data_IF_016182186939
#
_entry.id   IF_016182186939
#
_cell.length_a   1.000
_cell.length_b   1.000
_cell.length_c   1.000
_cell.angle_alpha   90.00
_cell.angle_beta   90.00
_cell.angle_gamma   90.00
#
_symmetry.space_group_name_H-M   'P 1'
#
loop_
_entity.id
_entity.type
_entity.pdbx_description
1 polymer ?
#
# COMPACT_ATOMS: atom_id res chain seq x y z
N UNK A 1 18.38 19.27 -47.67
CA UNK A 1 18.47 19.89 -46.98
C UNK A 1 18.24 18.62 -45.40
N UNK A 2 19.58 18.95 -45.00
CA UNK A 2 19.45 17.95 -43.85
C UNK A 2 19.09 18.63 -42.61
N UNK A 3 18.11 18.17 -41.83
CA UNK A 3 17.34 18.09 -40.47
C UNK A 3 18.21 18.18 -39.65
N UNK A 4 18.60 19.63 -39.35
CA UNK A 4 19.13 19.81 -37.66
C UNK A 4 18.19 19.54 -36.53
N UNK A 5 17.63 18.61 -36.67
CA UNK A 5 16.82 18.14 -35.60
C UNK A 5 17.42 17.47 -34.44
N UNK A 6 17.38 18.49 -33.11
CA UNK A 6 18.49 18.77 -32.26
C UNK A 6 18.55 17.26 -31.78
N UNK A 7 19.70 17.40 -30.49
CA UNK A 7 19.74 16.00 -29.66
C UNK A 7 18.50 14.62 -29.66
N UNK A 8 17.41 15.20 -29.40
CA UNK A 8 16.35 14.09 -28.94
C UNK A 8 15.74 13.93 -30.15
N UNK A 9 16.11 14.04 -31.54
CA UNK A 9 15.40 13.67 -32.65
C UNK A 9 16.12 12.36 -33.19
N UNK A 10 17.56 12.38 -33.34
CA UNK A 10 18.21 11.83 -34.38
C UNK A 10 18.41 10.36 -34.07
N UNK A 11 18.46 9.63 -32.75
CA UNK A 11 18.33 7.86 -32.69
C UNK A 11 17.20 7.35 -32.43
N UNK A 12 15.70 8.21 -32.38
CA UNK A 12 14.52 7.52 -31.74
C UNK A 12 13.84 7.41 -33.23
N UNK A 13 13.00 6.14 -32.79
CA UNK A 13 12.00 5.63 -33.64
C UNK A 13 10.97 7.01 -33.94
N UNK A 14 10.09 6.59 -34.58
CA UNK A 14 8.92 8.02 -34.99
C UNK A 14 8.04 7.99 -34.34
N UNK A 15 7.48 7.22 -33.53
CA UNK A 15 6.78 6.13 -32.61
C UNK A 15 7.27 6.78 -30.47
N UNK A 16 8.93 6.98 -30.43
CA UNK A 16 9.44 7.17 -29.64
C UNK A 16 9.60 8.58 -29.21
N UNK A 17 9.38 9.51 -30.81
CA UNK A 17 9.45 10.99 -30.32
C UNK A 17 8.86 11.23 -29.09
N UNK A 18 9.00 12.44 -28.52
CA UNK A 18 8.30 13.31 -27.10
C UNK A 18 8.30 12.16 -26.07
N UNK A 19 9.10 10.65 -25.57
CA UNK A 19 8.91 9.99 -24.73
C UNK A 19 9.44 10.58 -23.60
N UNK A 20 10.50 11.04 -23.76
CA UNK A 20 11.67 11.63 -22.75
C UNK A 20 11.52 13.32 -22.34
N UNK A 21 10.42 14.29 -23.16
CA UNK A 21 10.02 15.02 -22.86
C UNK A 21 8.41 14.63 -21.84
N UNK A 22 7.86 13.45 -22.37
CA UNK A 22 7.04 13.30 -21.19
C UNK A 22 7.10 13.16 -19.79
N UNK A 23 7.71 12.05 -19.90
CA UNK A 23 8.27 11.29 -19.27
C UNK A 23 9.16 12.18 -17.76
N UNK A 24 10.31 13.35 -18.26
CA UNK A 24 11.06 14.43 -17.65
C UNK A 24 9.64 15.29 -16.91
N UNK A 25 8.71 15.75 -17.81
CA UNK A 25 7.76 15.96 -17.18
C UNK A 25 6.69 15.79 -16.25
N UNK A 26 6.81 13.93 -16.27
CA UNK A 26 5.85 13.48 -15.14
C UNK A 26 6.99 13.15 -13.96
N UNK A 27 8.40 13.07 -13.77
CA UNK A 27 9.14 13.08 -13.15
C UNK A 27 9.16 14.47 -12.18
N UNK A 28 9.13 15.42 -12.87
CA UNK A 28 9.17 17.20 -12.06
C UNK A 28 7.76 16.89 -11.78
N UNK A 29 6.50 16.30 -12.07
CA UNK A 29 5.67 16.70 -11.33
C UNK A 29 5.40 15.63 -10.19
N UNK A 30 5.79 13.99 -10.26
CA UNK A 30 5.79 12.96 -8.95
C UNK A 30 6.82 13.28 -8.13
N UNK A 31 8.06 14.47 -8.51
CA UNK A 31 8.58 14.69 -7.35
C UNK A 31 8.34 15.50 -6.78
N UNK A 32 7.24 16.59 -7.22
CA UNK A 32 6.72 17.75 -6.28
C UNK A 32 5.72 16.93 -5.55
N UNK A 33 4.97 16.18 -5.60
CA UNK A 33 4.31 15.51 -5.72
C UNK A 33 4.49 14.59 -4.37
N UNK A 34 5.58 14.13 -4.32
CA UNK A 34 6.56 13.11 -3.40
C UNK A 34 7.48 14.31 -2.56
N UNK A 35 7.81 15.19 -2.67
CA UNK A 35 8.12 16.08 -1.96
C UNK A 35 6.63 16.74 -0.52
N UNK A 36 5.63 16.90 -0.99
CA UNK A 36 4.50 17.71 -0.78
C UNK A 36 3.92 16.19 0.22
N UNK A 37 4.09 15.08 -0.27
CA UNK A 37 3.62 13.79 0.61
C UNK A 37 4.52 13.59 1.77
N UNK A 38 5.67 13.89 1.61
CA UNK A 38 6.77 13.86 2.84
C UNK A 38 6.52 14.96 3.58
N UNK A 39 6.20 16.02 3.78
CA UNK A 39 5.89 17.13 4.01
C UNK A 39 4.15 16.76 4.97
N UNK A 40 3.81 16.21 4.55
CA UNK A 40 2.51 15.66 4.96
C UNK A 40 2.82 14.41 5.94
N UNK A 41 3.49 13.65 5.98
CA UNK A 41 4.12 12.59 6.58
C UNK A 41 4.46 12.75 7.92
N UNK A 42 5.63 13.93 7.66
CA UNK A 42 6.10 15.11 8.90
C UNK A 42 5.18 15.67 9.85
N UNK A 43 3.81 16.06 8.93
CA UNK A 43 2.46 16.71 9.86
C UNK A 43 1.69 15.39 10.47
N UNK A 44 1.40 14.37 9.69
CA UNK A 44 1.07 13.19 9.88
C UNK A 44 1.40 12.50 11.09
N UNK A 45 2.68 12.53 10.96
CA UNK A 45 3.71 11.91 12.22
C UNK A 45 3.27 12.89 13.72
N UNK A 46 3.80 13.75 13.44
CA UNK A 46 3.29 15.02 14.92
C UNK A 46 2.23 14.73 15.58
N UNK A 47 0.94 14.26 14.98
CA UNK A 47 -0.48 14.00 14.98
C UNK A 47 -0.87 12.66 15.36
N UNK A 48 -0.30 11.61 15.81
CA UNK A 48 -0.27 10.35 15.39
C UNK A 48 -0.89 9.63 14.72
N UNK A 49 -0.98 10.34 13.23
CA UNK A 49 -2.09 10.16 12.19
C UNK A 49 -1.06 9.03 11.05
N UNK A 50 -0.08 8.77 11.52
CA UNK A 50 0.94 8.20 10.48
C UNK A 50 0.62 6.67 10.41
N UNK A 51 -0.56 6.45 9.75
CA UNK A 51 -0.93 4.96 9.12
C UNK A 51 -0.59 4.19 8.22
N UNK A 52 -0.18 2.67 8.34
CA UNK A 52 0.49 1.68 7.40
C UNK A 52 0.19 2.41 6.35
N UNK A 53 -1.16 2.59 6.00
CA UNK A 53 -1.74 3.25 4.63
C UNK A 53 -1.34 4.25 4.02
N UNK A 54 -0.85 5.27 4.50
CA UNK A 54 -0.11 6.05 4.19
C UNK A 54 1.25 5.78 4.01
N UNK A 55 2.28 4.66 4.49
CA UNK A 55 3.25 4.23 4.64
C UNK A 55 3.53 3.68 2.98
N UNK A 56 2.32 2.67 2.87
CA UNK A 56 2.73 1.83 1.35
C UNK A 56 2.42 2.71 0.56
N UNK A 57 1.26 3.95 0.40
CA UNK A 57 1.31 4.91 -0.16
C UNK A 57 2.64 5.42 -0.90
N UNK A 58 3.49 6.05 0.02
CA UNK A 58 4.90 6.60 -0.11
C UNK A 58 5.90 5.63 -0.65
N UNK A 59 5.70 4.22 -0.19
CA UNK A 59 6.23 3.32 -1.23
C UNK A 59 6.05 3.53 -2.93
N UNK A 60 4.79 3.27 -2.76
CA UNK A 60 4.03 3.23 -4.13
C UNK A 60 4.46 4.41 -5.27
N UNK A 61 4.39 5.62 -4.30
CA UNK A 61 5.03 7.28 -5.25
C UNK A 61 6.60 6.78 -5.12
N UNK A 62 7.19 6.59 -4.28
CA UNK A 62 8.38 6.28 -4.11
C UNK A 62 8.96 5.47 -5.62
N UNK A 63 8.47 4.25 -5.42
CA UNK A 63 8.65 3.67 -7.24
C UNK A 63 8.43 3.97 -7.87
N UNK A 64 7.46 4.84 -8.10
CA UNK A 64 6.87 5.54 -9.09
C UNK A 64 7.77 6.65 -9.63
N UNK A 65 8.09 7.28 -8.68
CA UNK A 65 9.27 8.48 -8.62
C UNK A 65 10.68 7.83 -9.22
N UNK A 66 11.07 6.84 -8.99
CA UNK A 66 12.13 5.87 -9.21
C UNK A 66 12.14 5.70 -10.35
N UNK A 67 11.04 4.57 -11.30
CA UNK A 67 11.11 4.26 -12.18
C UNK A 67 11.08 5.45 -13.40
N UNK A 68 10.45 6.66 -12.98
CA UNK A 68 10.47 7.89 -13.96
C UNK A 68 11.82 8.06 -13.87
N UNK A 69 12.41 8.40 -13.00
CA UNK A 69 13.82 8.98 -12.32
C UNK A 69 14.93 7.92 -13.75
N UNK A 70 15.10 6.39 -13.61
CA UNK A 70 15.86 5.41 -14.27
C UNK A 70 15.07 5.78 -15.70
N UNK A 71 13.99 5.77 -16.25
CA UNK A 71 13.92 5.67 -17.88
C UNK A 71 14.19 7.15 -18.00
N UNK A 72 13.48 8.18 -17.69
CA UNK A 72 14.57 9.98 -18.52
C UNK A 72 15.51 9.42 -18.22
N UNK A 73 16.52 9.21 -17.36
CA UNK A 73 18.21 8.65 -17.88
C UNK A 73 18.68 7.76 -18.89
N UNK A 74 18.02 6.78 -18.77
CA UNK A 74 18.28 5.85 -20.33
C UNK A 74 17.56 6.23 -21.41
N UNK A 75 16.71 7.12 -21.59
CA UNK A 75 16.11 7.65 -22.92
C UNK A 75 17.18 8.86 -23.00
N UNK A 76 18.07 9.69 -22.52
CA UNK A 76 18.90 10.57 -22.54
C UNK A 76 20.13 9.80 -22.58
N UNK A 77 20.12 8.80 -22.57
CA UNK A 77 21.86 8.11 -22.67
C UNK A 77 21.93 7.49 -24.40
N UNK A 78 20.44 7.04 -24.59
CA UNK A 78 19.80 6.85 -25.69
C UNK A 78 19.85 7.79 -26.66
N UNK A 79 19.34 8.79 -26.57
CA UNK A 79 19.05 10.03 -27.48
C UNK A 79 20.77 10.61 -28.11
N UNK A 80 21.61 10.19 -26.86
CA UNK A 80 23.16 10.51 -27.12
C UNK A 80 24.10 9.59 -28.01
N UNK A 81 23.80 8.16 -27.16
CA UNK A 81 24.58 7.61 -28.14
C UNK A 81 24.10 6.30 -28.94
N UNK A 82 22.61 6.48 -29.05
CA UNK A 82 21.96 5.47 -29.67
C UNK A 82 21.96 4.06 -29.58
N UNK A 83 22.82 3.15 -28.21
CA UNK A 83 22.38 2.09 -28.11
C UNK A 83 21.60 1.95 -27.24
N UNK A 84 20.56 1.07 -27.07
CA UNK A 84 19.69 0.13 -26.41
C UNK A 84 20.28 -0.40 -25.60
N UNK A 85 19.93 -0.39 -24.33
CA UNK A 85 19.98 -0.75 -23.02
C UNK A 85 18.84 -1.74 -22.55
N UNK A 86 18.69 -2.82 -22.93
CA UNK A 86 17.18 -3.41 -22.58
C UNK A 86 17.49 -3.57 -20.99
N UNK A 87 18.45 -4.32 -20.58
CA UNK A 87 18.34 -4.17 -18.92
C UNK A 87 18.36 -3.17 -18.47
N UNK A 88 18.40 -2.07 -18.21
CA UNK A 88 17.96 -0.53 -18.02
C UNK A 88 16.47 -0.86 -17.91
N UNK A 89 16.10 -0.33 -18.98
CA UNK A 89 14.54 -0.48 -19.27
C UNK A 89 13.77 -1.27 -18.45
N UNK A 90 14.17 -2.75 -18.54
CA UNK A 90 13.31 -3.48 -17.57
C UNK A 90 13.53 -3.66 -16.42
N UNK A 91 14.44 -3.02 -15.55
CA UNK A 91 14.74 -2.79 -14.69
C UNK A 91 13.95 -1.77 -14.28
N UNK A 92 14.13 -0.01 -14.93
CA UNK A 92 13.13 1.08 -14.11
C UNK A 92 11.76 0.32 -14.50
N UNK A 93 11.25 -0.74 -15.85
CA UNK A 93 9.86 -0.88 -15.53
C UNK A 93 9.45 -1.75 -14.33
N UNK A 94 9.95 -2.39 -13.76
CA UNK A 94 10.24 -3.82 -12.34
C UNK A 94 9.47 -2.45 -11.40
N UNK A 95 10.52 -1.28 -11.20
CA UNK A 95 9.52 -0.07 -10.08
C UNK A 95 8.27 0.27 -10.43
N UNK A 96 8.13 0.59 -12.02
CA UNK A 96 6.72 0.93 -12.35
C UNK A 96 5.44 -0.58 -12.05
N UNK A 97 6.12 -1.45 -12.34
CA UNK A 97 5.02 -2.60 -11.83
C UNK A 97 4.72 -2.81 -9.96
N UNK A 98 6.08 -2.55 -9.76
CA UNK A 98 5.70 -2.30 -8.00
C UNK A 98 5.54 -1.46 -7.65
N UNK A 99 5.24 -0.34 -8.36
CA UNK A 99 4.52 1.05 -7.86
C UNK A 99 2.91 1.03 -8.16
N UNK A 100 2.47 0.31 -9.20
CA UNK A 100 1.17 -0.53 -9.59
C UNK A 100 0.92 -1.51 -8.48
N UNK A 101 1.51 -2.79 -7.89
CA UNK A 101 0.98 -3.37 -7.19
C UNK A 101 1.21 -3.37 -5.75
N UNK A 102 1.67 -2.09 -5.10
CA UNK A 102 1.75 -1.33 -3.59
C UNK A 102 0.27 -0.72 -3.52
N UNK A 103 0.22 0.31 -4.87
CA UNK A 103 -1.21 0.98 -4.91
C UNK A 103 -2.18 0.07 -5.07
N UNK A 104 -2.56 -0.72 -5.65
CA UNK A 104 -3.36 -1.92 -5.45
C UNK A 104 -3.56 -2.50 -4.37
N UNK A 105 -2.96 -3.24 -3.72
CA UNK A 105 -2.72 -3.42 -2.35
C UNK A 105 -3.79 -2.34 -1.43
N UNK A 106 -3.08 -1.04 -1.71
CA UNK A 106 -3.44 0.00 -0.48
C UNK A 106 -4.76 0.33 -1.24
N UNK A 107 -5.39 0.19 -1.96
CA UNK A 107 -6.54 0.07 -2.27
C UNK A 107 -7.37 -0.73 -2.13
N UNK A 108 -7.24 -2.09 -1.96
CA UNK A 108 -7.81 -3.24 -1.49
C UNK A 108 -7.64 -3.32 0.06
N UNK A 109 -6.53 -2.73 0.95
CA UNK A 109 -6.85 -2.75 2.25
C UNK A 109 -7.99 -1.45 2.50
N UNK A 110 -8.06 -0.44 2.00
CA UNK A 110 -8.60 0.44 2.28
C UNK A 110 -10.26 0.34 1.77
N UNK A 111 -10.27 -0.52 1.05
CA UNK A 111 -11.51 -0.75 0.35
C UNK A 111 -12.27 -1.61 1.49
N UNK A 112 -11.37 -2.51 2.22
CA UNK A 112 -12.05 -3.72 3.15
C UNK A 112 -11.95 -3.06 4.92
N UNK A 113 -11.81 -0.93 4.52
CA UNK A 113 -12.26 -0.40 5.60
C UNK A 113 -10.52 -0.39 6.68
N UNK A 114 -9.44 -0.86 6.16
CA UNK A 114 -7.91 -0.86 7.57
C UNK A 114 -8.01 0.75 6.83
N UNK A 115 -7.58 1.24 8.27
CA UNK A 115 -7.18 2.45 8.83
C UNK A 115 -8.62 3.15 9.06
N UNK A 116 -9.76 3.12 7.26
CA UNK A 116 -10.88 4.15 8.04
C UNK A 116 -11.96 3.80 8.71
N UNK A 117 -12.43 2.90 8.75
CA UNK A 117 -13.05 1.95 9.64
C UNK A 117 -13.00 1.37 10.79
N UNK A 118 -11.73 1.02 10.57
CA UNK A 118 -11.10 -0.73 11.11
C UNK A 118 -9.84 -0.32 11.32
N UNK A 119 -8.94 -0.28 12.98
CA UNK A 119 -7.71 -0.27 13.07
C UNK A 119 -7.08 -1.59 12.82
N UNK A 120 -7.85 -2.84 12.26
CA UNK A 120 -7.15 -4.07 12.20
C UNK A 120 -8.22 -4.81 11.45
N UNK A 121 -7.70 -5.56 10.67
CA UNK A 121 -8.56 -6.40 9.59
C UNK A 121 -8.59 -7.55 10.22
N UNK A 122 -9.29 -8.63 10.11
CA UNK A 122 -9.68 -9.57 10.94
C UNK A 122 -8.53 -10.82 9.89
N UNK A 123 -8.23 -11.58 11.21
CA UNK A 123 -7.21 -12.45 10.98
C UNK A 123 -7.28 -13.50 8.91
N UNK A 124 -8.52 -13.76 9.23
CA UNK A 124 -9.24 -14.61 7.89
C UNK A 124 -9.20 -14.05 6.51
N UNK A 125 -9.20 -12.23 6.69
CA UNK A 125 -9.30 -10.95 5.46
C UNK A 125 -7.87 -10.89 4.79
N UNK A 126 -7.32 -10.68 6.26
CA UNK A 126 -5.80 -11.34 6.09
C UNK A 126 -5.45 -11.84 5.08
N UNK A 127 -5.59 -12.80 5.20
CA UNK A 127 -5.00 -14.87 4.54
C UNK A 127 -5.41 -14.29 3.04
N UNK A 128 -6.90 -14.04 3.30
CA UNK A 128 -7.40 -13.99 1.79
C UNK A 128 -7.09 -12.57 0.63
N UNK A 129 -6.52 -11.55 1.46
CA UNK A 129 -5.94 -10.74 0.86
C UNK A 129 -4.26 -10.82 0.50
N UNK A 130 -4.06 -11.60 1.19
CA UNK A 130 -2.18 -11.77 1.32
C UNK A 130 -2.34 -12.88 0.23
N UNK A 131 -3.28 -13.84 0.05
CA UNK A 131 -3.11 -15.17 -1.40
C UNK A 131 -3.43 -14.23 -2.01
N UNK A 132 -4.51 -13.36 -2.33
CA UNK A 132 -5.02 -12.88 -3.75
C UNK A 132 -3.98 -12.21 -3.82
N UNK A 133 -3.12 -11.19 -3.58
CA UNK A 133 -2.01 -10.35 -3.49
C UNK A 133 -0.78 -11.09 -4.15
N UNK A 134 -0.16 -12.25 -3.73
CA UNK A 134 1.05 -13.33 -3.91
C UNK A 134 0.28 -13.80 -5.39
N UNK A 135 -0.92 -14.48 -5.40
CA UNK A 135 -0.82 -15.00 -6.90
C UNK A 135 -1.14 -13.64 -7.88
N UNK A 136 -1.62 -12.35 -7.44
CA UNK A 136 -1.24 -11.29 -8.47
C UNK A 136 0.02 -11.39 -9.07
N UNK A 137 1.26 -10.78 -7.85
CA UNK A 137 2.28 -10.84 -8.13
C UNK A 137 3.06 -11.77 -9.11
N UNK A 138 3.06 -12.88 -8.59
CA UNK A 138 3.13 -14.28 -9.69
C UNK A 138 3.24 -13.81 -10.86
N UNK A 139 1.72 -13.85 -10.78
CA UNK A 139 1.16 -13.95 -12.35
C UNK A 139 1.46 -12.41 -13.18
N UNK A 140 1.73 -11.75 -11.99
CA UNK A 140 2.41 -10.14 -12.96
C UNK A 140 3.57 -10.60 -13.26
N UNK A 141 4.91 -11.20 -12.58
CA UNK A 141 5.94 -11.76 -13.00
C UNK A 141 5.87 -12.51 -13.69
N UNK A 142 5.57 -13.49 -14.10
CA UNK A 142 5.37 -14.29 -14.84
C UNK A 142 4.90 -13.45 -16.51
N UNK A 143 3.96 -12.46 -16.41
CA UNK A 143 3.46 -11.75 -17.86
C UNK A 143 4.98 -11.35 -17.98
N UNK A 144 5.54 -10.35 -17.31
CA UNK A 144 6.49 -9.76 -17.38
C UNK A 144 8.15 -10.19 -17.83
N UNK A 145 7.86 -11.81 -17.37
CA UNK A 145 8.79 -12.22 -18.06
C UNK A 145 9.20 -12.78 -19.19
N UNK A 146 7.59 -13.47 -19.61
CA UNK A 146 7.22 -13.85 -21.00
C UNK A 146 7.18 -12.61 -21.82
N UNK A 147 6.73 -11.05 -21.54
CA UNK A 147 7.11 -10.14 -22.12
C UNK A 147 8.92 -10.19 -22.59
N UNK A 148 9.58 -10.28 -21.68
CA UNK A 148 10.69 -10.32 -22.00
C UNK A 148 11.64 -11.01 -22.88
N UNK A 149 10.77 -12.56 -22.90
CA UNK A 149 11.50 -13.97 -23.72
C UNK A 149 10.78 -13.54 -24.75
N UNK A 150 9.85 -13.60 -25.14
CA UNK A 150 8.47 -13.80 -26.21
C UNK A 150 8.68 -12.58 -27.02
N UNK A 151 8.60 -11.67 -26.45
CA UNK A 151 8.52 -10.09 -27.35
C UNK A 151 9.18 -9.76 -28.89
N UNK A 152 8.94 -10.24 -29.83
CA UNK A 152 9.74 -9.54 -30.78
C UNK A 152 9.33 -7.82 -30.81
N UNK A 153 10.06 -7.19 -30.58
CA UNK A 153 10.02 -5.71 -30.98
C UNK A 153 9.58 -5.63 -32.14
N UNK A 154 10.25 -6.26 -33.27
CA UNK A 154 10.21 -5.97 -34.67
C UNK A 154 8.73 -6.49 -35.31
N UNK A 155 7.91 -7.42 -34.58
CA UNK A 155 6.42 -7.83 -34.72
C UNK A 155 5.13 -7.34 -34.05
N UNK A 156 5.89 -6.67 -33.08
CA UNK A 156 4.90 -5.54 -31.66
C UNK A 156 5.90 -4.72 -31.41
N UNK A 157 5.15 -3.61 -32.10
CA UNK A 157 5.25 -2.29 -31.40
C UNK A 157 5.04 -1.61 -29.77
N UNK A 158 3.80 -2.36 -29.40
CA UNK A 158 3.27 -2.10 -28.51
C UNK A 158 3.00 -3.37 -27.76
N UNK A 159 2.92 -2.67 -26.34
CA UNK A 159 3.06 -3.84 -24.97
C UNK A 159 1.51 -4.12 -25.08
N UNK A 160 0.01 -3.36 -25.48
CA UNK A 160 -1.40 -4.15 -24.71
C UNK A 160 -1.55 -4.68 -26.22
N UNK A 161 -0.78 -4.75 -27.30
CA UNK A 161 -1.29 -5.88 -28.43
C UNK A 161 -0.17 -7.24 -28.23
N UNK A 162 0.15 -7.49 -27.22
CA UNK A 162 0.74 -8.77 -26.96
C UNK A 162 -0.14 -9.56 -26.20
N UNK A 163 -0.17 -10.93 -26.03
CA UNK A 163 -0.22 -11.67 -25.24
C UNK A 163 -0.35 -11.22 -23.57
N UNK A 164 0.98 -10.77 -23.66
CA UNK A 164 1.16 -10.46 -22.11
C UNK A 164 0.58 -9.17 -21.55
N UNK A 165 0.40 -8.40 -22.13
CA UNK A 165 -0.37 -7.09 -22.05
C UNK A 165 -1.65 -7.29 -21.79
N UNK A 166 -2.75 -8.76 -22.47
CA UNK A 166 -4.15 -8.84 -22.31
C UNK A 166 -3.79 -9.22 -21.22
N UNK A 167 -3.11 -10.07 -20.16
CA UNK A 167 -2.99 -10.65 -19.41
C UNK A 167 -3.27 -9.91 -18.54
N UNK A 168 -2.10 -8.73 -18.50
CA UNK A 168 -2.15 -7.72 -17.32
C UNK A 168 -3.30 -6.93 -17.35
N UNK A 169 -4.17 -6.25 -18.47
CA UNK A 169 -5.79 -5.78 -18.49
C UNK A 169 -6.38 -7.02 -17.75
N UNK A 170 -6.69 -8.29 -18.20
CA UNK A 170 -7.15 -9.20 -17.41
C UNK A 170 -6.49 -9.12 -15.56
N UNK A 171 -5.71 -9.25 -15.13
CA UNK A 171 -5.35 -8.99 -13.69
C UNK A 171 -5.71 -7.40 -12.78
N UNK A 172 -5.93 -6.57 -14.12
CA UNK A 172 -6.74 -5.71 -13.82
C UNK A 172 -8.10 -5.25 -13.64
N UNK A 173 -8.65 -6.25 -14.38
CA UNK A 173 -10.38 -5.83 -14.06
C UNK A 173 -10.88 -6.93 -13.24
N UNK A 174 -10.12 -8.53 -12.95
CA UNK A 174 -10.35 -9.01 -12.18
C UNK A 174 -9.73 -8.24 -10.44
N UNK A 175 -8.74 -7.93 -10.80
CA UNK A 175 -8.65 -6.67 -9.26
C UNK A 175 -9.73 -5.90 -8.84
N UNK A 176 -10.29 -5.53 -9.92
CA UNK A 176 -11.74 -4.49 -9.85
C UNK A 176 -12.91 -4.90 -9.49
N UNK A 177 -12.89 -6.31 -9.56
CA UNK A 177 -14.11 -6.83 -9.30
C UNK A 177 -13.89 -7.21 -7.89
N UNK A 178 -12.48 -7.87 -7.16
CA UNK A 178 -12.26 -7.84 -5.84
C UNK A 178 -12.68 -6.57 -4.89
N UNK A 179 -11.93 -5.28 -5.76
CA UNK A 179 -11.83 -3.81 -4.47
C UNK A 179 -13.38 -3.43 -4.60
N UNK A 180 -14.61 -3.86 -5.78
CA UNK A 180 -15.77 -3.75 -5.95
C UNK A 180 -16.45 -4.16 -4.80
N UNK A 181 -16.52 -5.74 -4.77
CA UNK A 181 -17.04 -6.79 -3.73
C UNK A 181 -16.36 -5.72 -1.97
N UNK A 182 -15.21 -5.96 -2.07
CA UNK A 182 -14.80 -5.46 -0.68
C UNK A 182 -15.62 -3.95 -0.32
N UNK A 183 -15.43 -3.25 -1.38
CA UNK A 183 -16.09 -1.50 -0.77
C UNK A 183 -17.45 -1.72 -0.72
N UNK A 184 -18.23 -2.39 -1.33
CA UNK A 184 -19.55 -3.22 -1.37
C UNK A 184 -19.59 -3.48 0.14
N UNK A 185 -19.41 -4.38 0.74
CA UNK A 185 -19.38 -5.35 1.60
C UNK A 185 -18.83 -4.09 3.17
N UNK A 186 -17.85 -3.30 2.44
CA UNK A 186 -17.57 -2.30 4.01
C UNK A 186 -18.53 -1.53 4.36
N UNK A 187 -19.22 -0.62 2.98
CA UNK A 187 -20.02 0.33 3.01
C UNK A 187 -21.49 -0.54 3.64
N UNK A 188 -21.90 -1.68 3.46
CA UNK A 188 -23.47 -2.20 3.80
C UNK A 188 -23.20 -2.56 5.24
N UNK A 189 -21.65 -2.69 6.20
CA UNK A 189 -21.52 -2.70 7.37
C UNK A 189 -21.13 -1.35 8.26
N UNK A 190 -20.79 -0.68 7.45
CA UNK A 190 -20.42 0.80 8.26
C UNK A 190 -21.00 2.23 7.24
N UNK A 191 -22.11 2.01 7.28
CA UNK A 191 -23.44 2.82 6.25
C UNK A 191 -22.73 4.81 7.07
N UNK A 192 -21.86 4.37 8.43
CA UNK A 192 -21.63 6.04 8.71
C UNK A 192 -20.35 6.55 7.98
N UNK A 193 -19.61 5.91 7.18
CA UNK A 193 -18.68 6.51 6.13
C UNK A 193 -19.05 6.17 4.61
N UNK A 194 -20.19 5.88 4.59
CA UNK A 194 -20.74 5.81 2.82
C UNK A 194 -20.30 6.70 2.07
N UNK A 195 -20.45 8.09 2.81
CA UNK A 195 -20.28 9.32 1.32
C UNK A 195 -18.31 9.12 1.13
N UNK A 196 -17.53 8.96 1.91
CA UNK A 196 -16.43 8.33 1.99
C UNK A 196 -16.35 7.16 0.72
N UNK A 197 -16.59 6.46 1.07
CA UNK A 197 -16.94 5.03 0.37
C UNK A 197 -17.08 5.60 -1.12
N UNK A 198 -18.64 6.38 -1.21
CA UNK A 198 -19.17 6.62 -2.90
C UNK A 198 -17.97 7.04 -3.64
N UNK A 199 -17.37 8.53 -3.06
CA UNK A 199 -16.38 9.27 -3.83
C UNK A 199 -15.02 8.39 -3.68
N UNK A 200 -14.85 7.35 -3.13
CA UNK A 200 -13.64 6.54 -2.92
C UNK A 200 -13.52 5.60 -4.41
N UNK A 201 -14.71 5.12 -4.33
CA UNK A 201 -15.23 4.27 -5.59
C UNK A 201 -15.63 4.80 -6.87
N UNK A 202 -15.66 5.76 -6.75
CA UNK A 202 -16.07 6.41 -7.91
C UNK A 202 -14.74 6.73 -8.45
N UNK A 203 -13.74 7.51 -7.67
CA UNK A 203 -12.36 7.68 -8.65
C UNK A 203 -11.52 6.71 -8.80
N UNK A 204 -11.33 5.44 -7.97
CA UNK A 204 -10.61 4.32 -8.31
C UNK A 204 -11.54 3.34 -9.54
N UNK A 205 -12.44 3.30 -9.15
CA UNK A 205 -13.09 2.40 -10.61
C UNK A 205 -12.61 3.32 -11.98
N UNK A 206 -12.54 4.68 -11.69
CA UNK A 206 -12.10 5.37 -13.48
C UNK A 206 -10.67 4.82 -13.18
N UNK A 207 -10.26 4.65 -12.29
CA UNK A 207 -8.43 4.39 -12.36
C UNK A 207 -8.69 2.81 -12.76
N UNK A 208 -9.19 1.87 -12.02
CA UNK A 208 -9.02 0.30 -12.58
C UNK A 208 -9.54 0.49 -14.14
N UNK A 209 -10.54 1.04 -14.62
CA UNK A 209 -10.95 1.23 -15.94
C UNK A 209 -10.35 1.80 -16.89
N UNK A 210 -10.05 2.97 -16.57
CA UNK A 210 -8.81 4.06 -17.54
C UNK A 210 -8.65 3.12 -18.29
N UNK A 211 -7.20 2.30 -17.96
CA UNK A 211 -6.29 1.57 -18.64
C UNK A 211 -6.84 0.47 -19.77
N UNK A 212 -7.78 -0.25 -19.35
CA UNK A 212 -8.33 -1.28 -20.36
C UNK A 212 -9.11 -0.93 -21.46
N UNK A 213 -9.85 0.65 -21.03
CA UNK A 213 -10.77 1.27 -21.97
C UNK A 213 -9.70 1.90 -22.80
N UNK A 214 -9.24 2.49 -22.41
CA UNK A 214 -7.83 3.46 -23.07
C UNK A 214 -6.85 2.16 -23.96
N UNK A 215 -6.90 1.43 -24.07
CA UNK A 215 -5.79 0.11 -25.02
C UNK A 215 -6.88 -0.28 -25.94
N UNK A 216 -8.48 -0.24 -25.36
CA UNK A 216 -9.54 -0.49 -26.48
C UNK A 216 -9.70 0.72 -27.69
N UNK A 217 -9.46 1.85 -26.86
CA UNK A 217 -9.33 3.12 -27.81
C UNK A 217 -8.23 3.22 -28.79
N UNK A 218 -7.19 2.94 -28.24
CA UNK A 218 -5.65 2.79 -28.74
C UNK A 218 -5.23 1.99 -30.10
N UNK A 219 -6.12 0.73 -30.02
CA UNK A 219 -6.39 -0.38 -30.91
C UNK A 219 -7.10 0.64 -31.76
N UNK A 220 -8.26 0.96 -31.98
CA UNK A 220 -9.08 1.24 -32.66
C UNK A 220 -9.15 2.54 -33.14
N UNK A 221 -8.59 3.65 -32.51
CA UNK A 221 -8.34 5.44 -33.24
C UNK A 221 -6.72 5.77 -33.25
N UNK A 222 -5.72 4.88 -32.64
CA UNK A 222 -4.55 5.35 -32.62
C UNK A 222 -3.92 4.93 -33.89
N UNK A 223 -3.27 5.65 -34.85
CA UNK A 223 -2.23 5.35 -35.87
C UNK A 223 -0.57 4.28 -34.76
N UNK A 224 -0.71 3.94 -35.36
CA UNK A 224 0.69 2.78 -34.78
C UNK A 224 1.85 3.45 -34.57
N UNK A 225 2.32 4.36 -35.40
CA UNK A 225 3.10 5.77 -35.61
C UNK A 225 3.29 6.41 -34.12
N UNK A 226 2.03 6.83 -33.60
CA UNK A 226 1.94 7.29 -32.82
C UNK A 226 2.20 6.55 -31.51
N UNK A 227 1.54 5.37 -31.38
CA UNK A 227 0.70 4.60 -30.00
C UNK A 227 1.43 4.92 -29.21
N UNK A 228 2.89 4.54 -29.33
CA UNK A 228 3.79 4.18 -27.88
C UNK A 228 3.88 5.39 -27.10
N UNK A 229 4.22 6.53 -27.91
CA UNK A 229 4.32 8.08 -27.20
C UNK A 229 3.39 8.35 -26.61
N UNK A 230 1.81 8.31 -27.12
CA UNK A 230 0.66 8.81 -26.46
C UNK A 230 0.17 7.52 -25.53
N UNK A 231 0.52 6.31 -25.64
CA UNK A 231 -0.23 5.41 -24.29
C UNK A 231 1.12 5.49 -23.07
N UNK A 232 2.08 5.69 -23.26
CA UNK A 232 3.43 6.07 -22.15
C UNK A 232 2.89 7.86 -21.81
N UNK A 233 2.27 8.49 -22.38
CA UNK A 233 1.70 9.50 -21.63
C UNK A 233 0.42 9.08 -20.60
N UNK A 234 -0.52 8.69 -21.41
CA UNK A 234 -1.21 8.37 -20.76
C UNK A 234 -1.91 7.57 -19.69
N UNK A 235 -0.62 6.33 -19.74
CA UNK A 235 -0.66 5.51 -18.32
C UNK A 235 0.06 6.15 -17.22
N UNK A 236 1.43 7.24 -17.67
CA UNK A 236 1.61 8.46 -16.72
C UNK A 236 0.72 9.32 -15.66
N UNK A 237 -0.59 9.58 -17.04
CA UNK A 237 -1.60 10.08 -16.42
C UNK A 237 -1.98 9.88 -15.38
N UNK A 238 -2.49 8.66 -16.02
CA UNK A 238 -3.72 7.83 -14.96
C UNK A 238 -2.93 7.37 -13.45
N UNK A 239 -1.60 7.11 -13.68
CA UNK A 239 -0.89 7.37 -12.44
C UNK A 239 -0.87 8.18 -11.65
N UNK A 240 -0.28 9.65 -12.03
CA UNK A 240 -0.03 10.53 -11.97
C UNK A 240 -1.85 10.65 -10.97
N UNK A 241 -3.03 10.69 -11.68
CA UNK A 241 -4.25 11.12 -11.05
C UNK A 241 -4.20 10.61 -9.58
N UNK A 242 -3.87 8.61 -10.36
CA UNK A 242 -4.62 7.83 -8.82
C UNK A 242 -4.03 8.14 -7.36
N UNK A 243 -2.57 9.06 -7.63
CA UNK A 243 -1.67 9.18 -6.61
C UNK A 243 -2.13 10.74 -6.34
N UNK A 244 -2.54 11.84 -6.83
CA UNK A 244 -2.71 12.86 -6.53
C UNK A 244 -4.29 12.95 -5.63
N UNK A 245 -5.22 12.23 -6.39
CA UNK A 245 -6.48 11.63 -5.63
C UNK A 245 -6.08 11.44 -4.52
N UNK A 246 -5.30 10.42 -4.16
CA UNK A 246 -4.64 9.61 -2.58
C UNK A 246 -4.47 10.67 -1.71
N UNK A 247 -3.57 11.60 -2.46
CA UNK A 247 -2.79 12.86 -1.85
C UNK A 247 -4.16 13.45 -1.20
N UNK A 248 -4.53 14.13 -2.47
CA UNK A 248 -6.11 15.02 -1.66
C UNK A 248 -6.65 14.14 -0.93
N UNK A 249 -7.01 13.32 -0.78
CA UNK A 249 -8.19 12.56 0.02
C UNK A 249 -7.34 12.15 1.63
N UNK A 250 -5.83 12.17 1.72
CA UNK A 250 -5.12 12.12 2.60
C UNK A 250 -4.50 13.70 3.46
N UNK A 251 -5.08 14.47 2.53
CA UNK A 251 -4.57 15.73 3.14
C UNK A 251 -4.83 15.89 4.95
N UNK A 252 -3.93 16.67 5.98
CA UNK A 252 -4.33 16.30 7.35
C UNK A 252 -5.50 16.83 7.49
N UNK A 253 -6.13 18.02 6.96
CA UNK A 253 -7.43 18.89 7.30
C UNK A 253 -8.56 17.95 6.88
N UNK A 254 -8.57 16.90 6.17
CA UNK A 254 -9.47 15.88 5.80
C UNK A 254 -9.44 14.74 6.64
N UNK A 255 -8.33 14.53 7.09
CA UNK A 255 -7.53 13.32 7.84
C UNK A 255 -8.19 12.57 9.41
N UNK A 256 -8.34 13.80 10.01
CA UNK A 256 -9.66 13.32 10.68
C UNK A 256 -10.97 13.46 10.89
N UNK A 257 -11.44 13.70 9.61
CA UNK A 257 -13.19 13.18 9.06
C UNK A 257 -12.75 12.06 8.04
N UNK A 258 -11.89 11.69 7.18
CA UNK A 258 -11.91 10.51 6.86
C UNK A 258 -11.41 9.12 7.84
N UNK A 259 -10.81 9.89 8.54
CA UNK A 259 -10.11 8.32 9.48
C UNK A 259 -10.39 8.93 10.81
N UNK A 260 -10.71 8.01 12.16
CA UNK A 260 -11.44 8.45 13.23
C UNK A 260 -10.16 8.17 13.95
N UNK A 261 -9.99 8.86 14.97
CA UNK A 261 -8.56 8.69 15.91
C UNK A 261 -8.72 9.22 17.52
N UNK A 262 -10.23 9.01 18.01
CA UNK A 262 -10.54 9.70 19.21
C UNK A 262 -9.66 8.45 20.24
N UNK A 263 -9.34 7.57 19.57
CA UNK A 263 -8.67 6.70 20.46
C UNK A 263 -6.92 6.35 20.21
N UNK A 264 -6.33 7.16 21.51
CA UNK A 264 -4.53 7.19 21.41
C UNK A 264 -4.31 6.13 20.66
N UNK A 265 -3.42 5.96 19.78
CA UNK A 265 -2.67 4.55 19.70
C UNK A 265 -1.99 3.82 21.00
N UNK A 266 -2.21 4.20 22.09
CA UNK A 266 -2.13 3.51 23.61
C UNK A 266 -2.70 2.85 24.29
N UNK A 267 -3.93 2.56 23.72
CA UNK A 267 -5.05 2.53 24.47
C UNK A 267 -5.80 1.52 23.44
N UNK A 268 -5.20 1.11 22.47
CA UNK A 268 -5.65 0.19 21.04
C UNK A 268 -4.36 -1.23 22.11
N UNK A 269 -3.13 -0.80 22.68
CA UNK A 269 -2.45 -2.20 22.51
C UNK A 269 -3.29 -2.21 23.68
N UNK A 270 -3.63 -1.76 24.62
CA UNK A 270 -4.17 -2.07 26.11
C UNK A 270 -5.03 -3.23 25.92
N UNK A 271 -5.96 -2.77 24.69
CA UNK A 271 -7.47 -3.65 24.60
C UNK A 271 -6.87 -4.86 23.85
N UNK A 272 -5.60 -5.29 23.26
CA UNK A 272 -5.43 -6.27 22.00
C UNK A 272 -4.53 -7.20 23.74
N UNK A 273 -4.79 -6.93 24.72
CA UNK A 273 -4.08 -7.83 25.82
C UNK A 273 -5.37 -8.51 26.63
N UNK A 274 -6.71 -7.66 26.34
CA UNK A 274 -7.25 -8.71 27.64
C UNK A 274 -8.06 -9.57 26.95
N UNK A 275 -8.04 -10.70 27.84
CA UNK A 275 -8.49 -12.22 27.09
C UNK A 275 -10.12 -12.25 26.91
N UNK A 276 -10.54 -12.65 25.96
CA UNK A 276 -12.02 -12.23 24.99
C UNK A 276 -13.24 -13.05 26.16
N UNK A 277 -12.86 -13.29 27.21
CA UNK A 277 -14.01 -14.20 28.18
C UNK A 277 -14.98 -13.14 28.56
N UNK A 278 -14.55 -12.22 28.56
CA UNK A 278 -15.67 -11.43 29.66
C UNK A 278 -16.86 -10.53 28.98
N UNK A 279 -16.63 -10.14 27.81
CA UNK A 279 -17.77 -9.07 27.20
C UNK A 279 -19.28 -9.83 26.81
N UNK A 280 -19.57 -10.89 27.41
CA UNK A 280 -21.12 -11.39 27.51
C UNK A 280 -22.09 -10.95 28.68
N UNK A 281 -21.31 -10.16 29.80
CA UNK A 281 -22.29 -9.68 30.92
C UNK A 281 -22.44 -8.23 31.14
N UNK A 282 -21.20 -7.21 30.63
CA UNK A 282 -21.73 -5.90 30.74
C UNK A 282 -22.28 -5.32 29.93
N UNK A 283 -23.81 -4.67 30.01
CA UNK A 283 -24.52 -3.77 29.65
C UNK A 283 -24.47 -2.46 30.38
N UNK A 284 -23.74 -2.37 31.55
CA UNK A 284 -23.93 -1.14 32.47
C UNK A 284 -22.35 -0.41 32.72
N UNK A 285 -21.58 -1.15 31.50
CA UNK A 285 -20.10 -0.15 31.90
C UNK A 285 -19.50 0.94 31.36
N UNK A 286 -20.54 2.11 32.40
CA UNK A 286 -19.49 3.51 32.08
C UNK A 286 -18.34 3.95 32.43
N UNK A 287 -17.32 4.09 31.49
CA UNK A 287 -15.82 3.70 31.74
C UNK A 287 -15.00 5.49 31.93
N UNK A 288 -16.24 5.59 32.56
CA UNK A 288 -15.84 7.04 33.47
C UNK A 288 -15.67 7.47 34.67
N UNK A 289 -15.73 6.32 35.95
CA UNK A 289 -15.99 6.15 36.94
C UNK A 289 -14.58 5.61 37.36
N UNK A 290 -13.86 6.75 38.36
CA UNK A 290 -12.38 6.82 38.65
C UNK A 290 -12.53 5.93 39.43
N UNK A 291 -12.93 5.03 40.09
CA UNK A 291 -13.19 3.77 41.13
C UNK A 291 -12.33 2.39 40.42
N UNK A 292 -11.28 2.54 40.37
CA UNK A 292 -10.66 1.10 40.21
C UNK A 292 -8.96 1.31 40.59
N UNK A 293 -9.05 0.69 42.17
CA UNK A 293 -7.59 0.26 43.03
C UNK A 293 -7.82 -1.15 43.05
N UNK A 294 -6.68 -1.86 42.44
CA UNK A 294 -7.16 -3.18 42.23
C UNK A 294 -6.14 -3.93 43.61
N UNK A 295 -6.75 -3.90 44.47
CA UNK A 295 -6.65 -5.20 45.71
C UNK A 295 -6.48 -6.63 44.76
N UNK A 296 -5.58 -7.39 44.98
CA UNK A 296 -4.95 -8.41 44.20
C UNK A 296 -5.42 -9.50 45.87
N UNK A 297 -6.51 -10.11 45.33
CA UNK A 297 -6.93 -11.74 46.16
C UNK A 297 -6.22 -12.63 45.55
N UNK A 298 -5.22 -13.38 46.46
CA UNK A 298 -4.38 -14.66 45.96
C UNK A 298 -5.66 -16.26 46.51
N UNK A 299 -5.63 -16.89 44.91
CA UNK A 299 -6.90 -18.26 45.15
C UNK A 299 -5.91 -18.99 46.19
N UNK A 300 -6.30 -19.23 47.13
CA UNK A 300 -5.89 -20.43 48.42
C UNK A 300 -5.64 -22.08 47.42
N UNK A 301 -4.64 -22.64 47.67
CA UNK A 301 -4.99 -24.10 47.23
C UNK A 301 -5.13 -25.28 47.69
N UNK A 302 -5.79 -25.80 46.59
CA UNK A 302 -6.64 -27.18 46.76
C UNK A 302 -5.63 -28.49 47.51
N UNK A 303 -5.87 -29.10 48.37
CA UNK A 303 -5.51 -30.13 49.48
C UNK A 303 -5.90 -31.89 49.00
N UNK A 304 -4.75 -31.95 48.99
CA UNK A 304 -4.71 -33.46 48.55
C UNK A 304 -3.44 -34.15 47.62
N UNK A 305 -2.47 -34.40 48.05
CA UNK A 305 -1.85 -35.57 48.05
C UNK A 305 -0.37 -35.52 48.95
N UNK A 306 -0.24 -36.41 49.97
CA UNK A 306 0.84 -37.18 50.35
C UNK A 306 2.12 -36.96 49.63
N UNK A 307 3.17 -36.63 49.94
CA UNK A 307 4.08 -37.46 49.77
C UNK A 307 5.00 -37.13 50.61
N UNK A 308 6.00 -38.05 51.70
CA UNK A 308 6.62 -37.29 52.92
C UNK A 308 8.23 -37.39 52.77
N UNK A 309 8.68 -36.70 53.70
CA UNK A 309 10.39 -36.64 54.02
C UNK A 309 11.07 -36.49 52.71
N UNK A 310 11.98 -35.11 53.17
CA UNK A 310 13.25 -34.93 53.16
C UNK A 310 14.04 -33.27 53.22
N UNK A 311 14.53 -33.68 54.09
CA UNK A 311 15.58 -32.16 54.31
C UNK A 311 14.61 -31.41 55.34
N UNK A 312 15.08 -31.55 57.04
CA UNK A 312 15.45 -30.71 58.08
C UNK A 312 16.66 -29.97 57.73
N UNK A 313 16.81 -29.32 57.85
CA UNK A 313 18.22 -28.18 58.78
C UNK A 313 17.98 -27.46 59.86
N UNK A 314 18.73 -28.05 60.92
CA UNK A 314 18.37 -27.45 62.37
C UNK A 314 18.95 -26.08 62.50
N UNK A 315 18.21 -25.26 62.97
CA UNK A 315 19.36 -23.79 63.32
C UNK A 315 19.67 -24.31 65.01
N UNK A 316 21.15 -23.87 64.90
CA UNK A 316 21.97 -24.07 66.34
C UNK A 316 22.09 -22.98 67.07
N UNK A 317 21.03 -22.73 68.50
CA UNK A 317 21.55 -22.26 69.50
C UNK A 317 22.49 -20.87 69.59
N UNK A 318 21.59 -20.02 70.32
CA UNK A 318 22.67 -19.74 71.90
C UNK A 318 22.06 -18.73 72.83
N UNK A 319 21.18 -19.35 73.38
CA UNK A 319 20.86 -18.63 75.11
C UNK A 319 22.18 -18.13 75.31
N UNK A 320 21.86 -17.01 76.77
CA UNK A 320 21.65 -16.97 77.61
C UNK A 320 21.83 -15.71 78.41
N UNK A 321 21.56 -14.90 79.38
CA UNK A 321 21.96 -14.25 80.60
C UNK A 321 21.70 -12.94 80.57
N UNK A 322 20.11 -12.72 81.10
CA UNK A 322 20.04 -11.51 82.50
C UNK A 322 20.85 -10.87 82.88
N UNK A 323 20.13 -9.43 83.85
CA UNK A 323 20.02 -9.22 84.99
C UNK A 323 20.82 -7.38 84.77
N UNK A 324 20.31 -6.63 85.06
CA UNK A 324 19.97 -5.76 86.30
C UNK A 324 20.53 -3.99 86.46
N UNK A 325 19.39 -3.28 87.05
CA UNK A 325 19.40 -2.08 86.93
C UNK A 325 20.71 -0.70 86.41
N UNK A 326 20.55 0.57 86.68
CA UNK A 326 19.49 1.62 87.56
C UNK A 326 19.08 2.39 87.02
#
# INVERSE_FOLDING_TARGET
MTNDRGLFFEQFSADEFYIIHIDISYLIVNALMLLITVFFAFKLKSRQFFHTTYKIYLVSLTCQATYLLIMSIYLGKFANDGIERPGVKTFARFFQSASTCFFLLLLILMGKGYTITRGRISTGGVIKITIFMTIYVIAYFILFVFENKFFDPGLVLYLYESPAGYGLIGLHILSWFWFSYAIFCTRKRYPEKSSFYYLFYLFYTFWFLAMPIFVLIAYFVIDKWVREKVVNGVENTIAFLAHLIFLILTRPSAANKNFPYHVKTTQIGVMDNAPHIEMRNQKNFNPFSNDYNPTFEYDEPIEGQKSSHLFTIDNPNKNESKQTQV
#
